data_IF_938324372857
#
_entry.id   IF_938324372857
#
_cell.length_a   1.000
_cell.length_b   1.000
_cell.length_c   1.000
_cell.angle_alpha   90.00
_cell.angle_beta   90.00
_cell.angle_gamma   90.00
#
_symmetry.space_group_name_H-M   'P 1'
#
loop_
_entity.id
_entity.type
_entity.pdbx_description
1 polymer ?
#
# COMPACT_ATOMS: atom_id res chain seq x y z
N UNK A 1 -6.94 -2.55 -16.85
CA UNK A 1 -7.90 -3.54 -15.79
C UNK A 1 -7.20 -4.64 -15.97
N UNK A 2 -7.46 -5.33 -16.95
CA UNK A 2 -7.26 -6.80 -16.71
C UNK A 2 -5.98 -7.15 -16.11
N UNK A 3 -4.66 -6.29 -17.12
CA UNK A 3 -3.13 -6.61 -16.27
C UNK A 3 -2.81 -6.25 -14.65
N UNK A 4 -3.73 -5.11 -14.51
CA UNK A 4 -3.50 -4.93 -13.05
C UNK A 4 -4.09 -5.77 -12.22
N UNK A 5 -5.44 -6.25 -12.24
CA UNK A 5 -5.99 -7.47 -11.82
C UNK A 5 -5.14 -8.95 -11.68
N UNK A 6 -4.18 -8.85 -12.75
CA UNK A 6 -3.26 -10.25 -12.49
C UNK A 6 -1.72 -9.84 -11.62
N UNK A 7 -1.51 -8.29 -11.90
CA UNK A 7 -0.54 -8.22 -10.80
C UNK A 7 -0.76 -8.09 -9.45
N UNK A 8 -2.01 -7.32 -8.88
CA UNK A 8 -2.43 -7.49 -7.23
C UNK A 8 -2.38 -8.62 -7.14
N UNK A 9 -3.08 -9.47 -7.81
CA UNK A 9 -3.36 -11.13 -7.76
C UNK A 9 -1.85 -12.23 -7.11
N UNK A 10 -1.00 -11.86 -8.22
CA UNK A 10 0.79 -12.27 -8.11
C UNK A 10 1.29 -11.48 -6.90
N UNK A 11 0.84 -10.61 -5.94
CA UNK A 11 1.45 -10.06 -4.69
C UNK A 11 0.97 -10.76 -3.63
N UNK A 12 2.09 -11.62 -3.20
CA UNK A 12 2.19 -11.76 -1.77
C UNK A 12 1.96 -10.65 -0.60
N UNK A 13 2.27 -9.56 -0.55
CA UNK A 13 2.19 -8.31 0.31
C UNK A 13 0.48 -8.33 0.17
N UNK A 14 0.03 -7.80 -0.86
CA UNK A 14 -1.68 -7.99 -0.84
C UNK A 14 -2.22 -8.92 -0.46
N UNK A 15 -1.59 -9.64 -0.48
CA UNK A 15 -2.59 -11.10 -0.06
C UNK A 15 -2.35 -11.02 1.30
N UNK A 16 -1.44 -10.64 2.14
CA UNK A 16 -1.38 -10.83 3.15
C UNK A 16 -2.26 -10.01 4.10
N UNK A 17 -2.03 -8.45 3.44
CA UNK A 17 -3.33 -7.18 3.54
C UNK A 17 -4.62 -7.79 3.46
N UNK A 18 -4.97 -8.57 2.52
CA UNK A 18 -6.51 -9.03 2.44
C UNK A 18 -6.50 -10.13 3.70
N UNK A 19 -5.68 -11.24 3.88
CA UNK A 19 -6.30 -11.90 4.66
C UNK A 19 -5.96 -11.04 5.84
N UNK A 20 -5.42 -10.41 6.15
CA UNK A 20 -5.66 -9.45 7.42
C UNK A 20 -6.68 -8.47 7.40
N UNK A 21 -7.25 -8.34 6.59
CA UNK A 21 -8.29 -7.45 6.30
C UNK A 21 -9.91 -8.06 6.78
N UNK A 22 -8.93 -8.87 5.91
CA UNK A 22 -11.00 -10.60 6.14
C UNK A 22 -10.61 -10.92 8.02
N UNK A 23 -9.72 -11.30 8.23
CA UNK A 23 -9.41 -11.53 9.82
C UNK A 23 -10.01 -10.34 10.69
N UNK A 24 -9.53 -9.20 10.39
CA UNK A 24 -10.14 -8.12 11.19
C UNK A 24 -11.52 -8.12 11.07
N UNK A 25 -11.93 -8.21 9.65
CA UNK A 25 -13.79 -8.35 9.98
C UNK A 25 -14.13 -9.64 10.83
N UNK A 26 -13.75 -11.13 10.68
CA UNK A 26 -14.06 -11.85 11.28
C UNK A 26 -14.54 -11.59 13.02
N UNK A 27 -13.23 -10.83 13.12
CA UNK A 27 -13.02 -10.66 14.63
C UNK A 27 -14.32 -9.17 14.96
N UNK A 28 -14.39 -8.36 14.15
CA UNK A 28 -15.45 -7.54 14.59
C UNK A 28 -17.21 -8.14 14.38
N UNK A 29 -17.26 -8.86 13.14
CA UNK A 29 -18.63 -9.76 13.41
C UNK A 29 -19.14 -10.69 13.98
N UNK A 30 -17.91 -11.08 15.00
CA UNK A 30 -18.29 -12.25 16.19
C UNK A 30 -18.70 -11.02 17.29
N UNK A 31 -19.88 -11.48 17.90
CA UNK A 31 -20.50 -11.14 19.13
C UNK A 31 -21.07 -11.82 19.98
N UNK A 32 -20.81 -12.99 20.16
CA UNK A 32 -21.27 -13.86 20.79
C UNK A 32 -19.21 -14.52 21.26
N UNK A 33 -20.07 -14.29 22.91
CA UNK A 33 -18.38 -14.90 23.38
C UNK A 33 -18.72 -15.59 24.91
N UNK A 34 -17.93 -16.91 24.72
CA UNK A 34 -17.90 -17.78 25.74
C UNK A 34 -17.65 -17.27 27.54
N UNK A 35 -18.62 -17.75 28.33
CA UNK A 35 -18.47 -16.94 29.59
C UNK A 35 -17.23 -17.62 30.66
N UNK A 36 -17.14 -18.63 29.93
CA UNK A 36 -15.84 -19.97 30.28
C UNK A 36 -14.58 -18.93 30.68
N UNK A 37 -13.97 -18.54 32.00
CA UNK A 37 -13.11 -18.31 31.71
C UNK A 37 -11.75 -18.41 30.90
N UNK A 38 -11.70 -20.24 30.85
CA UNK A 38 -10.33 -20.61 30.42
C UNK A 38 -10.58 -20.83 28.70
N UNK A 39 -11.89 -20.81 28.50
CA UNK A 39 -12.09 -20.53 27.09
C UNK A 39 -12.14 -19.35 26.45
N UNK A 40 -12.18 -18.26 27.05
CA UNK A 40 -11.43 -16.87 26.62
C UNK A 40 -10.39 -16.64 26.83
N UNK A 41 -9.39 -17.49 27.97
CA UNK A 41 -8.28 -17.12 27.78
C UNK A 41 -7.89 -17.89 26.38
N UNK A 42 -7.70 -18.92 26.01
CA UNK A 42 -7.24 -20.20 25.11
C UNK A 42 -7.76 -18.79 23.34
N UNK A 43 -8.69 -18.25 23.16
CA UNK A 43 -9.77 -18.17 22.26
C UNK A 43 -8.25 -16.31 21.89
N UNK A 44 -7.94 -15.73 23.02
CA UNK A 44 -7.41 -14.38 23.38
C UNK A 44 -5.79 -14.89 22.69
N UNK A 45 -5.20 -15.92 23.28
CA UNK A 45 -3.75 -15.94 22.77
C UNK A 45 -3.95 -16.56 21.52
N UNK A 46 -4.91 -17.37 20.76
CA UNK A 46 -5.05 -17.54 19.34
C UNK A 46 -5.09 -16.70 18.73
N UNK A 47 -6.14 -15.50 19.13
CA UNK A 47 -6.17 -13.76 18.31
C UNK A 47 -4.76 -12.85 18.26
N UNK A 48 -3.99 -13.40 19.49
CA UNK A 48 -2.75 -12.77 19.99
C UNK A 48 -1.74 -13.40 18.60
N UNK A 49 -1.49 -14.48 18.24
CA UNK A 49 -0.92 -15.17 17.36
C UNK A 49 -1.26 -15.52 15.98
N UNK A 50 -2.42 -15.13 15.96
CA UNK A 50 -2.80 -14.56 14.52
C UNK A 50 -2.75 -13.26 14.21
N UNK A 51 -2.83 -12.28 15.21
CA UNK A 51 -2.48 -10.97 14.95
C UNK A 51 -0.51 -10.56 14.60
N UNK A 52 0.12 -11.40 15.21
CA UNK A 52 1.06 -11.37 15.31
C UNK A 52 1.92 -12.07 14.18
N UNK A 53 1.28 -12.91 12.85
CA UNK A 53 1.61 -13.08 11.82
C UNK A 53 1.76 -11.60 10.94
N UNK A 54 0.38 -10.71 10.96
CA UNK A 54 0.33 -9.46 10.25
C UNK A 54 0.83 -8.87 10.18
N UNK A 55 2.04 -8.73 11.41
CA UNK A 55 2.90 -7.66 12.03
C UNK A 55 4.40 -7.70 11.27
N UNK A 56 4.59 -8.62 10.77
CA UNK A 56 5.30 -8.57 9.03
C UNK A 56 5.00 -7.91 8.25
N UNK A 57 3.31 -7.24 8.16
CA UNK A 57 3.01 -6.54 6.51
C UNK A 57 4.00 -5.08 6.97
N UNK A 58 4.22 -4.67 8.10
CA UNK A 58 4.46 -3.38 8.15
C UNK A 58 5.98 -3.60 7.88
N UNK A 59 6.26 -4.41 7.89
CA UNK A 59 8.17 -4.31 6.98
C UNK A 59 8.40 -4.45 5.73
N UNK A 60 7.46 -3.96 4.95
CA UNK A 60 7.19 -4.20 3.32
C UNK A 60 7.60 -2.40 2.97
N UNK A 61 8.70 -2.52 2.36
CA UNK A 61 8.86 -1.07 1.87
C UNK A 61 9.43 -1.43 -0.01
N UNK A 62 8.84 -0.35 -0.75
CA UNK A 62 9.00 -0.49 -2.27
C UNK A 62 10.63 0.47 -2.20
N UNK A 63 11.26 0.03 -3.31
CA UNK A 63 12.85 0.66 -4.21
C UNK A 63 12.18 2.05 -4.62
N UNK A 64 11.02 2.64 -4.21
CA UNK A 64 10.68 4.13 -4.74
C UNK A 64 11.81 4.77 -3.92
N UNK A 65 12.52 6.29 -4.45
CA UNK A 65 12.44 7.14 -4.02
C UNK A 65 11.54 8.50 -4.36
N UNK A 66 10.96 9.14 -2.78
CA UNK A 66 10.30 10.04 -3.09
C UNK A 66 10.96 11.23 -2.75
N UNK A 67 11.33 12.31 -3.78
CA UNK A 67 11.81 14.00 -3.81
C UNK A 67 10.57 14.93 -3.54
N UNK A 68 10.99 15.67 -2.95
CA UNK A 68 9.94 17.41 -2.39
C UNK A 68 10.30 17.94 -3.88
N UNK A 69 9.56 18.68 -4.07
CA UNK A 69 9.27 20.05 -5.16
C UNK A 69 10.29 20.85 -5.01
N UNK A 70 11.21 21.84 -5.62
CA UNK A 70 12.03 22.21 -5.22
C UNK A 70 11.81 23.99 -4.24
N UNK A 71 10.24 24.13 -4.68
CA UNK A 71 9.41 25.31 -4.12
C UNK A 71 9.21 24.70 -2.57
N UNK A 72 8.83 23.28 -2.64
CA UNK A 72 8.40 22.93 -1.32
C UNK A 72 9.87 22.52 0.10
N UNK A 73 10.78 22.37 -0.74
CA UNK A 73 12.30 22.56 0.07
C UNK A 73 12.43 23.87 0.22
N UNK A 74 12.45 25.07 0.00
CA UNK A 74 12.22 26.24 0.08
C UNK A 74 11.65 26.71 0.95
N UNK A 75 10.41 26.20 1.16
CA UNK A 75 9.63 26.24 2.41
C UNK A 75 9.52 25.13 3.43
N UNK A 76 10.15 23.87 3.78
CA UNK A 76 11.00 23.62 4.83
C UNK A 76 11.98 23.88 5.41
N UNK A 77 12.78 24.63 4.34
CA UNK A 77 13.86 25.12 5.02
C UNK A 77 13.45 25.91 6.19
N UNK A 78 12.58 26.70 6.16
CA UNK A 78 11.79 27.86 6.42
C UNK A 78 11.01 27.47 7.84
N UNK A 79 10.35 26.29 7.75
CA UNK A 79 9.88 25.62 8.69
C UNK A 79 10.00 24.00 9.04
N UNK A 80 10.45 24.23 10.01
CA UNK A 80 11.06 22.84 10.78
C UNK A 80 10.06 21.75 11.06
N UNK A 81 8.96 22.40 11.61
CA UNK A 81 7.74 21.09 11.50
C UNK A 81 7.31 20.86 10.14
N UNK A 82 7.04 21.23 9.36
CA UNK A 82 7.04 20.89 7.47
C UNK A 82 7.93 20.00 7.35
N UNK A 83 9.10 20.37 7.38
CA UNK A 83 10.21 19.42 7.21
C UNK A 83 10.01 18.07 7.33
N UNK A 84 9.93 17.60 8.85
CA UNK A 84 10.03 16.63 9.72
C UNK A 84 8.37 16.02 9.22
N UNK A 85 7.19 16.64 9.19
CA UNK A 85 6.27 15.82 8.69
C UNK A 85 6.08 15.56 7.38
N UNK A 86 7.08 15.96 6.18
CA UNK A 86 7.50 15.66 4.69
C UNK A 86 8.82 14.63 4.89
N UNK A 87 9.31 14.33 5.57
CA UNK A 87 10.15 12.86 5.67
C UNK A 87 9.49 11.88 6.02
N UNK A 88 8.56 11.71 7.56
CA UNK A 88 7.63 11.05 7.64
C UNK A 88 6.58 10.67 6.87
N UNK A 89 6.44 11.49 5.66
CA UNK A 89 5.44 11.61 4.55
C UNK A 89 5.80 10.79 3.43
N UNK A 90 7.14 11.06 3.05
CA UNK A 90 8.27 10.59 2.35
C UNK A 90 8.34 8.76 2.97
N UNK A 91 8.85 8.88 4.01
CA UNK A 91 8.85 7.38 4.63
C UNK A 91 7.63 6.37 4.46
N UNK A 92 6.85 6.66 4.65
CA UNK A 92 5.46 6.25 4.70
C UNK A 92 4.75 5.62 3.36
N UNK A 93 5.28 7.00 2.52
CA UNK A 93 5.01 6.21 1.15
C UNK A 93 6.00 5.48 0.20
N UNK A 94 7.06 4.85 1.03
CA UNK A 94 8.06 4.18 0.39
C UNK A 94 7.60 2.36 0.82
N UNK A 95 6.41 2.82 1.99
CA UNK A 95 5.98 1.68 2.24
C UNK A 95 4.90 1.64 1.74
N UNK A 96 4.34 2.29 1.10
CA UNK A 96 2.52 1.81 0.34
C UNK A 96 2.56 1.30 -0.95
N UNK A 97 2.32 -0.09 -0.54
CA UNK A 97 2.00 -1.20 -2.11
C UNK A 97 1.25 -0.79 -3.23
N UNK A 98 0.13 0.14 -3.05
CA UNK A 98 -0.72 1.00 -3.98
C UNK A 98 -0.19 2.14 -4.53
N UNK A 99 1.38 2.60 -4.06
CA UNK A 99 1.88 3.58 -4.90
C UNK A 99 2.77 3.16 -6.22
N UNK A 100 3.11 1.63 -6.16
CA UNK A 100 4.28 0.81 -6.95
C UNK A 100 2.77 0.80 -7.98
N UNK A 101 1.57 0.14 -7.86
CA UNK A 101 0.43 -0.59 -8.56
C UNK A 101 -0.04 0.98 -9.51
N UNK A 102 -0.28 1.86 -8.31
CA UNK A 102 -0.62 2.96 -9.06
C UNK A 102 0.66 3.47 -10.34
N UNK A 103 1.98 3.49 -10.34
CA UNK A 103 2.61 3.97 -11.38
C UNK A 103 2.60 3.04 -12.38
N UNK A 104 2.48 1.68 -12.34
CA UNK A 104 2.25 0.63 -13.50
C UNK A 104 0.99 0.72 -14.16
N UNK A 105 -0.08 1.14 -13.28
CA UNK A 105 -1.15 1.74 -14.15
C UNK A 105 -1.19 2.55 -15.24
N UNK A 106 -0.28 3.65 -14.27
CA UNK A 106 -0.38 5.01 -15.60
C UNK A 106 0.84 4.69 -16.59
N UNK A 107 2.03 3.80 -16.16
CA UNK A 107 2.96 3.40 -17.43
C UNK A 107 1.73 2.52 -18.39
N UNK A 108 0.91 1.52 -17.92
CA UNK A 108 0.12 0.91 -19.09
C UNK A 108 -0.92 1.92 -19.86
N UNK A 109 -1.19 3.10 -18.96
CA UNK A 109 -2.47 3.88 -19.46
C UNK A 109 -0.86 4.50 -20.70
N UNK A 110 -0.02 5.44 -20.56
CA UNK A 110 0.92 5.96 -21.24
C UNK A 110 1.47 4.99 -22.32
N UNK A 111 1.24 4.04 -22.45
CA UNK A 111 1.55 2.88 -23.61
C UNK A 111 0.79 2.76 -24.70
N UNK A 112 -0.65 2.55 -23.85
CA UNK A 112 -1.89 2.72 -25.01
C UNK A 112 -2.23 3.69 -25.56
N UNK A 113 -1.77 5.13 -24.89
CA UNK A 113 -1.87 6.52 -25.63
C UNK A 113 -0.64 6.77 -26.74
N UNK A 114 1.08 6.16 -26.51
CA UNK A 114 1.84 6.63 -26.86
C UNK A 114 1.85 6.29 -28.47
N UNK A 115 0.70 5.26 -28.73
CA UNK A 115 0.63 4.56 -30.28
C UNK A 115 -0.32 5.36 -31.54
N UNK A 116 -0.82 6.31 -30.82
CA UNK A 116 -1.64 7.13 -31.51
C UNK A 116 -1.26 8.33 -32.45
N UNK A 117 0.20 8.20 -32.04
CA UNK A 117 0.89 9.51 -32.78
C UNK A 117 1.75 9.40 -34.23
N UNK A 118 1.38 8.17 -34.61
CA UNK A 118 1.86 7.51 -36.22
C UNK A 118 0.79 8.28 -37.14
N UNK A 119 0.38 9.11 -37.35
CA UNK A 119 -0.60 9.52 -38.28
C UNK A 119 -0.48 11.13 -38.80
N UNK A 120 0.54 11.34 -39.74
CA UNK A 120 0.76 11.90 -40.83
C UNK A 120 2.68 11.78 -41.00
N UNK A 121 2.84 11.41 -42.14
CA UNK A 121 4.02 11.44 -43.18
C UNK A 121 3.74 12.71 -43.62
N UNK A 122 4.26 13.31 -44.27
CA UNK A 122 4.23 14.77 -44.71
C UNK A 122 4.89 14.52 -45.90
N UNK A 123 4.49 14.10 -47.28
CA UNK A 123 5.02 13.95 -48.95
C UNK A 123 5.66 15.27 -48.93
N UNK A 124 6.69 15.12 -49.55
CA UNK A 124 7.18 16.21 -50.27
C UNK A 124 6.87 16.54 -51.61
#
# INVERSE_FOLDING_TARGET
>A
IKKSKERMSSSEQLKQIDENAKWIKTMRDESEFSLNYEAYQLRLQENELVASQFDKISDYSTDLTFKSLPYEVALMEKDSVLKEKRDRWHSNLSKDVYMEEAINVLNDLKMTYGIKTKVASVKE
#
